data_IF_251554815491
#
_entry.id   IF_251554815491
#
_cell.length_a   1.000
_cell.length_b   1.000
_cell.length_c   1.000
_cell.angle_alpha   90.00
_cell.angle_beta   90.00
_cell.angle_gamma   90.00
#
_symmetry.space_group_name_H-M   'P 1'
#
loop_
_entity.id
_entity.type
_entity.pdbx_description
1 polymer ?
#
# COMPACT_ATOMS: atom_id res chain seq x y z
N UNK A 1 19.40 62.16 21.18
CA UNK A 1 21.01 61.54 22.17
C UNK A 1 21.14 60.63 21.60
N UNK A 2 21.68 60.14 19.64
CA UNK A 2 22.68 60.03 19.92
C UNK A 2 23.71 58.73 20.13
N UNK A 3 23.75 58.14 18.92
CA UNK A 3 24.54 57.77 18.00
C UNK A 3 25.27 56.51 18.24
N UNK A 4 25.64 55.89 16.85
CA UNK A 4 26.85 55.92 15.75
C UNK A 4 26.31 54.50 15.74
N UNK A 5 26.07 53.71 14.40
CA UNK A 5 26.92 53.93 13.11
C UNK A 5 28.55 52.65 13.26
N UNK A 6 28.91 51.50 12.44
CA UNK A 6 29.51 51.49 12.19
C UNK A 6 29.42 50.15 11.40
N UNK A 7 29.60 50.10 9.67
CA UNK A 7 29.70 49.09 9.12
C UNK A 7 31.73 49.06 8.60
N UNK A 8 32.18 48.23 8.22
CA UNK A 8 32.82 48.66 6.93
C UNK A 8 32.54 47.32 5.89
N UNK A 9 32.92 47.63 4.56
CA UNK A 9 32.48 47.14 3.36
C UNK A 9 34.42 46.54 2.99
N UNK A 10 34.28 45.82 1.89
CA UNK A 10 35.47 45.35 1.22
C UNK A 10 35.96 44.00 1.24
N UNK A 11 36.01 43.23 0.04
CA UNK A 11 36.20 43.01 -1.42
C UNK A 11 36.34 42.19 -1.70
N UNK A 12 35.96 42.40 -3.48
CA UNK A 12 35.70 42.14 -4.66
C UNK A 12 37.14 41.10 -4.83
N UNK A 13 36.79 39.72 -5.03
CA UNK A 13 38.16 38.86 -5.78
C UNK A 13 37.83 38.04 -6.75
N UNK A 14 37.83 38.85 -7.99
CA UNK A 14 37.55 38.07 -9.53
C UNK A 14 38.84 37.43 -9.98
N UNK A 15 38.45 35.87 -9.98
CA UNK A 15 39.61 35.22 -10.69
C UNK A 15 38.69 34.22 -11.97
N UNK A 16 39.45 35.19 -13.13
CA UNK A 16 39.63 34.62 -14.25
C UNK A 16 40.65 33.85 -14.47
N UNK A 17 39.84 32.12 -15.20
CA UNK A 17 40.63 31.53 -15.48
C UNK A 17 40.93 30.94 -16.83
N UNK A 18 42.26 31.37 -17.61
CA UNK A 18 42.26 31.53 -19.09
C UNK A 18 42.42 29.55 -19.52
N UNK A 19 41.34 29.38 -20.52
CA UNK A 19 41.47 28.36 -21.29
C UNK A 19 42.75 28.09 -22.19
N UNK A 20 43.58 27.24 -22.25
CA UNK A 20 44.35 27.00 -23.31
C UNK A 20 43.81 25.63 -24.34
N UNK A 21 43.60 26.14 -25.37
CA UNK A 21 43.78 25.22 -26.55
C UNK A 21 45.00 24.97 -27.06
N UNK A 22 45.08 23.31 -27.17
CA UNK A 22 46.10 22.97 -28.28
C UNK A 22 45.57 22.24 -29.40
N UNK A 23 46.18 22.38 -30.16
CA UNK A 23 45.64 21.96 -31.53
C UNK A 23 46.64 20.54 -32.06
N UNK A 24 46.00 19.16 -32.30
CA UNK A 24 47.15 18.28 -32.64
C UNK A 24 46.69 18.18 -34.20
N UNK A 25 47.66 18.13 -34.94
CA UNK A 25 48.22 17.83 -36.15
C UNK A 25 47.85 16.75 -36.81
N UNK A 26 47.42 16.58 -37.74
CA UNK A 26 46.80 15.61 -38.99
C UNK A 26 48.50 15.21 -39.58
N UNK A 27 48.72 14.16 -39.63
CA UNK A 27 49.76 13.40 -40.57
C UNK A 27 49.12 12.55 -41.54
N UNK A 28 49.01 12.53 -42.70
CA UNK A 28 48.61 12.00 -43.63
C UNK A 28 49.98 10.73 -44.69
N UNK A 29 49.61 9.67 -44.99
CA UNK A 29 50.55 9.09 -45.72
C UNK A 29 49.89 8.12 -46.49
N UNK A 30 50.42 8.36 -47.67
CA UNK A 30 49.38 7.56 -49.21
C UNK A 30 49.48 6.12 -49.32
N UNK A 31 48.35 5.33 -50.02
CA UNK A 31 48.04 4.19 -50.68
C UNK A 31 48.75 4.49 -51.67
N UNK A 32 49.20 2.92 -52.40
CA UNK A 32 48.94 2.61 -53.29
C UNK A 32 48.41 1.02 -53.73
N UNK A 33 47.80 1.17 -54.89
CA UNK A 33 47.64 -0.09 -55.28
C UNK A 33 46.64 -1.10 -54.95
N UNK A 34 46.18 -1.81 -56.25
CA UNK A 34 45.28 -3.16 -55.79
C UNK A 34 45.40 -4.58 -56.07
N UNK A 35 44.67 -4.87 -55.64
CA UNK A 35 44.92 -6.55 -56.10
C UNK A 35 43.35 -7.20 -55.53
N UNK A 36 42.99 -7.99 -56.23
CA UNK A 36 41.75 -8.74 -56.58
C UNK A 36 40.44 -9.57 -55.74
N UNK A 37 39.75 -9.44 -55.94
CA UNK A 37 38.46 -10.17 -55.38
C UNK A 37 38.76 -11.73 -55.34
N UNK A 38 38.06 -12.52 -54.25
CA UNK A 38 37.16 -13.72 -54.52
C UNK A 38 35.50 -13.06 -54.17
N UNK A 39 34.74 -13.64 -54.67
CA UNK A 39 33.64 -13.97 -54.84
C UNK A 39 33.16 -14.56 -53.62
N UNK A 40 32.48 -14.15 -52.51
CA UNK A 40 31.96 -15.18 -51.81
C UNK A 40 30.50 -14.91 -51.62
N UNK A 41 29.90 -16.23 -51.95
CA UNK A 41 28.84 -17.54 -51.60
C UNK A 41 27.88 -15.81 -50.94
N UNK A 42 26.59 -16.12 -51.33
CA UNK A 42 25.11 -15.68 -50.64
C UNK A 42 25.09 -16.10 -49.19
N UNK A 43 25.47 -15.87 -47.93
CA UNK A 43 24.78 -16.63 -47.41
C UNK A 43 23.25 -16.17 -47.09
N UNK A 44 22.77 -17.18 -46.88
CA UNK A 44 21.14 -17.59 -46.52
C UNK A 44 20.73 -16.61 -45.32
N UNK A 45 19.35 -16.22 -46.03
CA UNK A 45 18.47 -15.35 -44.81
C UNK A 45 18.74 -15.80 -43.17
N UNK A 46 18.85 -14.69 -43.07
CA UNK A 46 18.26 -14.56 -41.43
C UNK A 46 16.85 -14.01 -41.37
N UNK A 47 16.27 -14.90 -41.02
CA UNK A 47 14.93 -14.85 -40.19
C UNK A 47 15.00 -13.59 -39.39
N UNK A 48 14.05 -12.47 -39.33
CA UNK A 48 13.98 -11.43 -39.09
C UNK A 48 13.65 -12.52 -37.28
N UNK A 49 14.36 -12.47 -36.03
CA UNK A 49 13.98 -12.53 -34.65
C UNK A 49 13.04 -11.36 -34.15
N UNK A 50 11.98 -12.33 -34.38
CA UNK A 50 11.15 -11.73 -33.35
C UNK A 50 11.55 -10.67 -31.92
N UNK A 51 11.03 -9.24 -32.05
CA UNK A 51 11.42 -8.70 -31.05
C UNK A 51 10.98 -9.94 -29.57
N UNK A 52 12.12 -9.84 -29.13
CA UNK A 52 12.05 -10.57 -27.38
C UNK A 52 11.15 -9.47 -26.51
N UNK A 53 10.08 -10.25 -26.49
CA UNK A 53 9.29 -9.18 -25.35
C UNK A 53 10.03 -9.54 -24.15
N UNK A 54 10.26 -9.01 -23.47
CA UNK A 54 10.88 -8.90 -21.93
C UNK A 54 9.58 -8.92 -21.32
N UNK A 55 9.43 -10.33 -20.75
CA UNK A 55 8.46 -10.60 -20.00
C UNK A 55 8.97 -9.98 -18.58
N UNK A 56 8.42 -9.18 -18.22
CA UNK A 56 8.59 -8.76 -16.51
C UNK A 56 7.70 -9.79 -15.65
N UNK A 57 8.62 -10.84 -15.57
CA UNK A 57 8.02 -11.87 -14.64
C UNK A 57 7.85 -11.05 -13.35
N UNK A 58 6.67 -11.33 -12.21
CA UNK A 58 6.92 -10.96 -10.86
C UNK A 58 7.42 -11.87 -10.17
N UNK A 59 8.75 -12.16 -10.01
CA UNK A 59 10.02 -12.82 -9.20
C UNK A 59 9.57 -13.48 -8.17
N UNK A 60 8.10 -12.91 -7.41
CA UNK A 60 7.97 -13.00 -5.89
C UNK A 60 6.64 -12.56 -5.51
N UNK A 61 5.60 -13.22 -5.52
CA UNK A 61 4.61 -12.70 -4.57
C UNK A 61 4.53 -12.56 -3.17
N UNK A 62 4.28 -11.66 -2.49
CA UNK A 62 4.52 -11.24 -1.23
C UNK A 62 2.98 -11.27 -0.51
N UNK A 63 2.83 -12.35 0.94
CA UNK A 63 1.30 -12.67 0.87
C UNK A 63 1.95 -12.48 2.58
N UNK A 64 1.06 -10.93 3.40
CA UNK A 64 1.57 -10.83 4.41
C UNK A 64 0.09 -12.02 5.25
N UNK A 65 -0.18 -12.44 6.33
CA UNK A 65 -0.59 -13.23 6.75
C UNK A 65 -0.97 -13.05 8.15
N UNK A 66 -1.87 -12.84 8.59
CA UNK A 66 -2.71 -12.58 10.17
C UNK A 66 -2.58 -13.79 10.46
N UNK A 67 -2.62 -14.45 11.72
CA UNK A 67 -3.31 -15.90 11.92
C UNK A 67 -3.85 -15.33 13.45
N UNK A 68 -5.25 -15.60 13.94
CA UNK A 68 -5.89 -15.54 15.14
C UNK A 68 -6.31 -16.43 15.53
N UNK A 69 -6.56 -17.06 16.92
CA UNK A 69 -7.37 -17.89 17.54
C UNK A 69 -8.53 -17.91 18.10
N UNK A 70 -9.99 -18.38 18.29
CA UNK A 70 -11.34 -18.26 18.49
C UNK A 70 -11.14 -17.31 19.25
N UNK A 71 -10.19 -16.18 20.29
CA UNK A 71 -10.68 -15.51 21.03
C UNK A 71 -10.10 -14.46 20.26
N UNK A 72 -9.73 -14.03 19.37
CA UNK A 72 -9.33 -13.22 18.83
C UNK A 72 -7.30 -13.06 18.74
N UNK A 73 -6.60 -13.87 19.66
CA UNK A 73 -5.20 -13.34 20.06
C UNK A 73 -4.93 -13.80 19.19
N UNK A 74 -3.51 -13.13 18.79
CA UNK A 74 -2.31 -13.68 17.68
C UNK A 74 -1.98 -15.03 17.86
N UNK A 75 -1.81 -15.55 17.07
CA UNK A 75 -0.98 -17.02 16.95
C UNK A 75 0.53 -17.14 16.35
N UNK A 76 1.47 -17.03 17.20
CA UNK A 76 2.86 -16.16 16.83
C UNK A 76 4.24 -17.48 16.93
N UNK A 77 3.44 -18.98 17.07
CA UNK A 77 4.41 -20.36 17.27
C UNK A 77 3.90 -21.23 15.89
N UNK A 78 3.53 -21.12 14.66
CA UNK A 78 3.39 -21.41 13.16
C UNK A 78 5.16 -21.62 12.43
N UNK A 79 5.21 -22.41 12.18
CA UNK A 79 6.17 -22.83 11.18
C UNK A 79 5.98 -22.85 9.80
N UNK A 80 6.69 -22.51 8.93
CA UNK A 80 6.41 -22.32 7.40
C UNK A 80 5.48 -23.24 6.93
N UNK A 81 5.97 -25.24 7.43
CA UNK A 81 5.21 -26.16 7.02
C UNK A 81 4.18 -26.10 7.81
N UNK A 82 3.36 -25.39 8.80
CA UNK A 82 1.95 -24.95 9.06
C UNK A 82 1.36 -24.10 7.76
N UNK A 83 2.01 -23.58 6.95
CA UNK A 83 1.09 -22.68 5.71
C UNK A 83 0.67 -23.79 5.00
N UNK A 84 0.39 -23.59 4.12
CA UNK A 84 -0.38 -23.71 2.39
C UNK A 84 -0.73 -22.68 1.88
N UNK A 85 0.02 -22.60 0.80
CA UNK A 85 -0.31 -21.36 -0.31
C UNK A 85 -0.99 -22.79 -1.49
N UNK A 86 -2.03 -21.80 -1.74
CA UNK A 86 -2.88 -21.95 -3.36
C UNK A 86 -3.19 -20.93 -4.22
N UNK A 87 -1.98 -20.98 -5.32
CA UNK A 87 -2.67 -19.88 -6.52
C UNK A 87 -3.46 -20.75 -7.52
N UNK A 88 -5.18 -20.37 -8.29
CA UNK A 88 -6.09 -20.88 -8.89
C UNK A 88 -6.31 -22.09 -8.43
N UNK A 89 -6.20 -23.07 -7.03
CA UNK A 89 -6.01 -23.81 -6.44
C UNK A 89 -5.26 -25.31 -6.73
N UNK A 90 -3.90 -24.40 -7.36
CA UNK A 90 -2.85 -25.86 -7.59
C UNK A 90 -2.18 -24.90 -6.29
N UNK A 91 -1.39 -25.40 -5.18
CA UNK A 91 -0.42 -25.37 -4.61
C UNK A 91 1.24 -25.53 -4.63
N UNK A 92 1.60 -24.18 -4.06
CA UNK A 92 2.72 -23.44 -4.08
C UNK A 92 3.96 -23.43 -3.62
N UNK A 93 5.04 -23.82 -3.66
CA UNK A 93 5.96 -23.82 -2.86
C UNK A 93 5.71 -22.27 -1.73
N UNK A 94 6.28 -22.54 -0.59
CA UNK A 94 7.14 -21.49 -0.29
C UNK A 94 8.07 -20.83 0.17
N UNK A 95 8.61 -19.68 -0.94
CA UNK A 95 10.34 -19.94 -0.89
C UNK A 95 10.63 -18.59 0.08
N UNK A 96 9.56 -17.89 0.81
CA UNK A 96 9.88 -16.69 1.90
C UNK A 96 8.98 -17.02 2.58
N UNK A 97 9.56 -17.50 4.04
CA UNK A 97 8.73 -17.31 5.76
C UNK A 97 10.06 -16.30 6.30
N UNK A 98 9.20 -15.22 6.52
CA UNK A 98 9.55 -13.85 7.59
C UNK A 98 8.53 -13.92 8.88
N UNK A 99 8.66 -13.15 9.86
CA UNK A 99 7.76 -12.72 11.05
C UNK A 99 8.69 -11.54 11.19
N UNK A 100 7.90 -10.39 11.28
CA UNK A 100 8.55 -8.96 11.39
C UNK A 100 9.96 -8.51 10.98
N UNK A 101 10.10 -8.86 9.79
CA UNK A 101 11.24 -8.92 9.11
C UNK A 101 11.68 -7.19 8.48
N UNK A 102 10.73 -6.79 8.32
CA UNK A 102 10.78 -5.57 7.48
C UNK A 102 10.34 -4.19 8.29
N UNK A 103 10.97 -3.19 7.79
CA UNK A 103 10.83 -1.76 8.76
C UNK A 103 9.01 -0.98 7.85
N UNK A 104 8.38 -0.38 8.72
CA UNK A 104 7.18 0.34 7.94
C UNK A 104 7.36 1.34 7.61
N UNK A 105 6.56 1.61 6.48
CA UNK A 105 6.26 2.91 5.96
C UNK A 105 4.81 2.80 5.78
N UNK A 106 4.35 3.98 6.83
CA UNK A 106 3.17 4.07 7.17
C UNK A 106 2.45 5.55 6.62
N UNK A 107 1.70 5.56 5.12
CA UNK A 107 0.54 6.79 4.66
C UNK A 107 -0.55 6.38 6.09
N UNK A 108 -0.51 7.82 7.08
CA UNK A 108 -1.80 7.49 7.51
C UNK A 108 -2.48 9.22 6.99
N UNK A 109 -3.81 8.59 6.80
CA UNK A 109 -4.64 9.44 5.95
C UNK A 109 -5.74 9.18 6.79
N UNK A 110 -6.57 11.03 7.80
CA UNK A 110 -7.28 10.96 8.34
C UNK A 110 -8.35 12.29 7.54
N UNK A 111 -9.90 11.85 7.53
CA UNK A 111 -10.65 12.59 7.67
C UNK A 111 -10.76 13.80 8.36
N UNK A 112 -10.69 15.32 7.32
CA UNK A 112 -10.78 16.38 8.39
C UNK A 112 -12.44 16.71 8.19
N UNK A 113 -13.00 16.12 7.89
CA UNK A 113 -14.49 16.70 7.95
C UNK A 113 -15.25 17.14 9.24
N UNK A 114 -15.41 18.19 9.20
CA UNK A 114 -16.79 18.43 10.58
C UNK A 114 -17.55 17.41 11.29
N UNK A 115 -17.94 16.27 9.98
CA UNK A 115 -18.96 15.28 10.42
C UNK A 115 -17.54 14.74 11.58
N UNK A 116 -16.67 14.34 11.66
CA UNK A 116 -16.13 13.79 12.54
C UNK A 116 -15.40 14.69 13.59
N UNK A 117 -15.74 15.66 13.79
CA UNK A 117 -15.36 17.31 15.11
C UNK A 117 -15.65 16.64 16.18
N UNK A 118 -16.53 15.38 16.40
CA UNK A 118 -16.95 14.88 17.86
C UNK A 118 -15.92 14.15 17.93
N UNK A 119 -15.11 13.58 17.13
CA UNK A 119 -13.75 12.33 17.51
C UNK A 119 -12.32 13.72 17.40
N UNK A 120 -12.71 14.54 17.18
CA UNK A 120 -11.00 15.59 17.11
C UNK A 120 -10.35 15.42 18.79
N UNK A 121 -10.98 15.32 19.61
CA UNK A 121 -9.96 15.15 21.00
C UNK A 121 -9.12 13.80 20.74
N UNK A 122 -10.15 12.73 20.13
CA UNK A 122 -9.56 11.68 20.19
C UNK A 122 -8.19 11.66 19.01
N UNK A 123 -8.56 11.99 17.80
CA UNK A 123 -7.96 11.77 16.71
C UNK A 123 -6.58 12.62 17.41
N UNK A 124 -6.41 13.71 17.88
CA UNK A 124 -5.47 15.06 17.96
C UNK A 124 -4.54 13.96 19.02
N UNK A 125 -4.98 13.34 19.74
CA UNK A 125 -4.66 12.54 21.21
C UNK A 125 -3.77 11.17 20.49
N UNK A 126 -4.18 10.54 19.48
CA UNK A 126 -3.88 9.08 19.10
C UNK A 126 -2.22 9.24 18.22
N UNK A 127 -1.48 10.72 18.08
CA UNK A 127 -0.29 10.40 17.49
C UNK A 127 0.69 9.72 18.43
N UNK A 128 0.73 9.95 19.33
CA UNK A 128 1.42 8.48 20.75
C UNK A 128 1.56 7.43 20.45
N UNK A 129 0.49 7.31 20.71
CA UNK A 129 0.04 5.54 20.75
C UNK A 129 0.04 5.30 19.11
N UNK A 130 -0.03 5.63 17.67
CA UNK A 130 0.31 5.75 16.76
C UNK A 130 2.23 5.54 16.40
N UNK A 131 3.00 6.35 16.98
CA UNK A 131 4.41 6.31 16.98
C UNK A 131 4.87 5.34 17.62
N UNK A 132 4.31 5.18 19.09
CA UNK A 132 4.77 3.93 19.77
C UNK A 132 4.38 2.99 19.05
N UNK A 133 3.09 2.18 18.47
CA UNK A 133 2.83 0.45 18.59
C UNK A 133 2.70 0.66 16.82
N UNK A 134 2.36 1.60 16.17
CA UNK A 134 2.39 1.41 14.71
C UNK A 134 3.66 2.05 13.69
N UNK A 135 4.03 2.55 13.92
CA UNK A 135 5.91 2.98 13.28
C UNK A 135 7.00 2.21 14.38
N UNK A 136 6.56 1.87 15.58
CA UNK A 136 7.62 1.32 16.57
C UNK A 136 8.96 2.16 16.10
N UNK A 137 10.09 1.23 16.69
CA UNK A 137 11.63 1.37 16.28
C UNK A 137 12.06 2.29 15.25
N UNK A 138 11.83 1.34 13.87
CA UNK A 138 12.78 1.56 12.49
C UNK A 138 11.59 1.69 11.59
N UNK A 139 10.11 2.37 11.52
CA UNK A 139 9.19 3.19 10.77
C UNK A 139 9.47 4.16 10.72
N UNK A 140 8.48 4.70 9.76
CA UNK A 140 8.10 5.91 8.80
C UNK A 140 6.83 6.21 8.79
N UNK A 141 6.73 7.54 9.01
CA UNK A 141 5.50 8.03 8.75
C UNK A 141 4.72 9.08 7.51
N UNK A 142 4.09 9.02 6.94
CA UNK A 142 3.53 10.43 6.15
C UNK A 142 2.49 11.12 7.43
N UNK A 143 1.70 11.68 6.94
CA UNK A 143 0.06 12.14 7.58
C UNK A 143 -0.75 13.21 6.25
N UNK A 144 -1.75 12.78 5.72
CA UNK A 144 -2.44 12.64 4.84
C UNK A 144 -3.50 12.92 5.50
N UNK A 145 -4.19 14.31 5.69
CA UNK A 145 -5.32 14.94 5.64
C UNK A 145 -6.63 15.17 4.48
N UNK A 146 -8.03 14.58 4.26
CA UNK A 146 -8.64 14.73 3.39
C UNK A 146 -10.14 15.35 3.92
N UNK A 147 -10.50 16.09 2.63
CA UNK A 147 -11.89 16.47 2.93
C UNK A 147 -12.15 16.43 1.40
N UNK A 148 -12.41 17.85 0.89
CA UNK A 148 -12.53 17.94 -0.61
C UNK A 148 -11.36 17.82 -1.41
N UNK A 149 -10.18 17.97 -1.10
CA UNK A 149 -9.20 17.82 -1.62
C UNK A 149 -7.98 16.60 -0.46
N UNK A 150 -7.40 16.26 -0.67
CA UNK A 150 -6.17 15.15 -0.14
C UNK A 150 -5.03 16.29 0.21
N UNK A 151 -4.70 16.57 1.06
CA UNK A 151 -3.18 17.20 1.47
C UNK A 151 -2.37 16.57 2.60
N UNK A 152 -0.65 16.65 2.15
CA UNK A 152 -0.15 16.24 2.54
C UNK A 152 0.22 16.92 3.49
N UNK A 153 0.00 16.83 5.06
CA UNK A 153 0.40 17.13 6.51
C UNK A 153 1.75 17.17 6.61
N UNK A 154 2.16 15.79 7.02
CA UNK A 154 3.53 15.75 6.92
C UNK A 154 4.04 14.89 6.09
N UNK A 155 5.11 15.02 5.22
CA UNK A 155 5.96 13.81 4.48
C UNK A 155 6.79 12.94 5.37
N UNK A 156 6.81 11.22 4.34
CA UNK A 156 7.53 10.31 5.36
C UNK A 156 8.46 10.95 6.55
N UNK A 157 8.79 10.47 7.32
CA UNK A 157 9.71 10.82 7.96
C UNK A 157 9.83 10.13 9.25
N UNK A 158 11.28 9.97 10.17
CA UNK A 158 11.20 9.00 11.11
C UNK A 158 10.69 10.17 12.66
N UNK A 159 10.87 10.82 12.40
CA UNK A 159 10.68 12.37 13.79
C UNK A 159 9.35 12.18 13.93
N UNK A 160 9.33 11.24 14.69
CA UNK A 160 7.53 10.62 15.92
C UNK A 160 7.27 11.86 16.55
N UNK A 161 8.65 13.34 16.74
CA UNK A 161 7.54 14.42 17.28
C UNK A 161 6.87 15.05 16.27
N UNK A 162 7.49 15.35 14.81
CA UNK A 162 7.21 15.79 13.78
C UNK A 162 5.43 15.30 13.48
N UNK A 163 5.56 14.13 13.17
CA UNK A 163 4.67 13.11 13.03
C UNK A 163 3.13 13.74 14.16
N UNK A 164 3.80 13.32 15.39
CA UNK A 164 2.40 13.67 16.35
C UNK A 164 1.85 15.18 16.63
N UNK A 165 2.54 15.87 16.28
CA UNK A 165 2.79 17.54 16.11
C UNK A 165 1.36 17.87 14.78
N UNK A 166 1.85 16.81 13.63
CA UNK A 166 0.41 17.12 12.02
C UNK A 166 -0.42 16.49 12.58
N UNK A 167 -0.65 15.46 13.52
CA UNK A 167 -1.27 14.67 14.22
C UNK A 167 -2.31 15.66 14.73
N UNK A 168 -1.69 16.18 16.19
CA UNK A 168 -2.21 17.29 16.68
C UNK A 168 -2.85 18.78 16.52
N UNK A 169 -2.33 19.21 15.11
CA UNK A 169 -2.84 20.29 14.49
C UNK A 169 -3.53 19.80 13.09
N UNK A 170 -4.35 19.01 13.31
CA UNK A 170 -5.70 18.74 12.05
C UNK A 170 -6.30 19.32 12.63
N UNK A 171 -7.04 20.21 11.60
CA UNK A 171 -8.26 20.83 11.51
C UNK A 171 -9.85 20.60 10.83
N UNK A 172 -10.63 20.58 11.36
CA UNK A 172 -11.92 19.75 10.87
C UNK A 172 -12.85 21.07 10.31
N UNK A 173 -13.07 21.38 9.14
CA UNK A 173 -14.09 21.83 8.56
C UNK A 173 -15.38 21.45 7.99
N UNK A 174 -16.30 22.21 7.17
CA UNK A 174 -17.03 21.35 6.45
C UNK A 174 -16.34 21.55 5.06
N UNK A 175 -16.47 20.10 4.42
CA UNK A 175 -16.19 19.25 3.32
C UNK A 175 -16.95 18.62 2.68
N UNK A 176 -16.61 18.11 1.59
CA UNK A 176 -17.09 16.78 0.75
C UNK A 176 -15.85 15.55 1.34
N UNK A 177 -15.96 14.52 1.35
CA UNK A 177 -15.16 13.14 1.63
C UNK A 177 -14.92 12.46 0.95
N UNK A 178 -13.71 12.81 -0.16
CA UNK A 178 -13.36 12.84 -1.38
C UNK A 178 -11.97 11.63 -0.48
N UNK A 179 -12.81 10.58 -0.13
CA UNK A 179 -12.50 8.78 0.39
C UNK A 179 -11.28 8.59 -0.44
N UNK A 180 -11.57 8.42 -1.94
CA UNK A 180 -10.58 7.58 -3.24
C UNK A 180 -9.42 8.11 -3.37
N UNK A 181 -9.50 9.44 -3.57
CA UNK A 181 -8.89 10.08 -3.90
C UNK A 181 -7.41 10.37 -2.73
N UNK A 182 -8.19 10.68 -1.60
CA UNK A 182 -7.30 10.75 -0.42
C UNK A 182 -5.95 9.10 -0.45
N UNK A 183 -6.83 8.32 -0.14
CA UNK A 183 -6.31 6.86 -0.40
C UNK A 183 -5.33 6.73 -1.48
N UNK A 184 -5.46 7.13 -3.08
CA UNK A 184 -4.72 7.10 -4.23
C UNK A 184 -3.35 8.05 -3.84
N UNK A 185 -3.56 9.14 -3.08
CA UNK A 185 -2.61 9.77 -3.22
C UNK A 185 -1.73 8.93 -1.69
N UNK A 186 -2.50 8.60 -0.89
CA UNK A 186 -1.70 7.97 -0.03
C UNK A 186 -0.45 6.73 -0.74
N UNK A 187 -1.50 5.77 -1.61
CA UNK A 187 -0.82 5.21 -2.07
C UNK A 187 0.08 5.38 -3.40
N UNK A 188 0.18 6.79 -3.98
CA UNK A 188 1.03 7.27 -4.80
C UNK A 188 2.28 7.72 -3.74
N UNK A 189 2.40 8.01 -2.57
CA UNK A 189 3.53 8.03 -1.63
C UNK A 189 4.33 6.77 -1.12
N UNK A 190 3.56 5.97 -0.75
CA UNK A 190 3.94 4.88 -0.14
C UNK A 190 4.75 3.77 -1.07
N UNK A 191 4.03 3.86 -2.91
CA UNK A 191 4.66 3.40 -4.04
C UNK A 191 6.38 3.92 -4.23
N UNK A 192 6.35 5.16 -3.90
CA UNK A 192 8.08 6.06 -3.50
C UNK A 192 8.50 5.71 -2.73
N UNK A 193 8.23 4.36 -2.10
CA UNK A 193 8.97 4.45 -1.16
C UNK A 193 9.81 3.35 -1.26
N UNK A 194 11.27 3.25 -0.86
CA UNK A 194 12.18 2.12 -1.31
C UNK A 194 12.04 0.84 -0.16
N UNK A 195 12.47 0.02 -1.41
CA UNK A 195 12.71 -1.15 -0.52
C UNK A 195 13.34 -1.40 0.37
N UNK A 196 13.43 -2.20 2.21
CA UNK A 196 12.86 -3.16 2.02
C UNK A 196 11.12 -2.60 2.92
N UNK A 197 10.89 -1.75 2.62
CA UNK A 197 9.49 -1.17 3.95
C UNK A 197 8.38 -2.12 3.18
N UNK A 198 7.82 -2.54 4.16
CA UNK A 198 6.72 -2.96 4.24
C UNK A 198 5.80 -1.93 4.41
N UNK A 199 4.41 -1.85 3.53
CA UNK A 199 3.96 -0.51 3.21
C UNK A 199 2.40 -0.50 3.62
N UNK A 200 2.18 0.22 4.79
CA UNK A 200 0.87 0.23 4.99
C UNK A 200 -0.13 1.36 4.58
N UNK A 201 -1.40 1.45 4.05
CA UNK A 201 -1.89 2.57 4.43
C UNK A 201 -2.80 2.65 5.25
N UNK A 202 -3.17 3.36 6.67
CA UNK A 202 -3.85 3.38 7.57
C UNK A 202 -4.96 4.44 7.49
N UNK A 203 -6.09 4.03 7.17
CA UNK A 203 -7.22 5.08 6.98
C UNK A 203 -8.16 5.68 7.79
N UNK A 204 -8.14 6.87 8.53
CA UNK A 204 -8.78 6.73 9.78
C UNK A 204 -10.15 7.67 9.38
N UNK A 205 -11.36 7.21 9.24
CA UNK A 205 -12.79 8.49 8.37
C UNK A 205 -14.02 7.11 8.62
N UNK A 206 -14.58 7.85 7.84
CA UNK A 206 -16.09 7.17 7.57
C UNK A 206 -15.63 6.73 6.33
N UNK A 207 -16.31 5.13 6.44
CA UNK A 207 -16.45 4.91 4.63
C UNK A 207 -17.28 4.91 3.99
N UNK A 208 -16.97 5.95 3.48
CA UNK A 208 -17.97 7.02 2.77
C UNK A 208 -17.60 7.65 1.59
N UNK A 209 -17.50 7.64 0.41
CA UNK A 209 -16.82 8.52 -1.08
C UNK A 209 -18.16 9.19 -1.00
N UNK A 210 -17.92 11.20 -1.14
CA UNK A 210 -18.74 11.34 -2.33
C UNK A 210 -18.47 12.07 -3.42
N UNK A 211 -17.16 13.02 -3.79
CA UNK A 211 -17.57 13.15 -4.85
C UNK A 211 -15.52 12.68 -5.55
N UNK A 212 -14.60 11.67 -4.95
CA UNK A 212 -13.36 11.16 -6.05
C UNK A 212 -13.82 11.27 -7.22
N UNK A 213 -12.73 11.47 -8.07
CA UNK A 213 -12.51 11.16 -9.05
C UNK A 213 -12.00 9.99 -9.47
N UNK A 214 -10.56 9.43 -8.18
CA UNK A 214 -10.26 7.95 -8.44
C UNK A 214 -11.55 6.97 -8.48
N UNK A 215 -11.48 5.81 -8.81
CA UNK A 215 -12.64 4.35 -8.67
C UNK A 215 -11.80 3.79 -7.24
N UNK A 216 -12.61 3.30 -6.23
CA UNK A 216 -12.45 2.40 -5.56
C UNK A 216 -11.21 0.95 -6.29
N UNK A 217 -11.92 0.53 -7.09
CA UNK A 217 -11.58 -0.84 -7.45
C UNK A 217 -10.20 -0.25 -8.29
N UNK A 218 -9.74 1.26 -8.90
CA UNK A 218 -8.52 1.49 -8.94
C UNK A 218 -7.55 1.48 -7.96
N UNK A 219 -8.22 1.87 -6.77
CA UNK A 219 -6.88 2.52 -5.51
C UNK A 219 -6.82 0.36 -4.96
N UNK A 220 -7.36 -0.03 -5.31
CA UNK A 220 -7.26 -1.46 -4.66
C UNK A 220 -6.28 -2.18 -5.90
N UNK A 221 -6.29 -1.87 -6.66
CA UNK A 221 -5.64 -2.85 -7.63
C UNK A 221 -3.85 -2.12 -7.34
N UNK A 222 -4.17 -0.64 -7.18
CA UNK A 222 -2.63 0.22 -7.01
C UNK A 222 -1.96 -0.79 -5.82
N UNK A 223 -2.74 -0.59 -4.71
CA UNK A 223 -2.16 -1.03 -3.57
C UNK A 223 -1.91 -2.34 -3.53
N UNK A 224 -2.34 -3.12 -4.35
CA UNK A 224 -2.30 -4.63 -4.70
C UNK A 224 -0.80 -4.85 -5.29
N UNK A 225 -0.77 -3.97 -6.81
CA UNK A 225 0.40 -4.01 -7.26
C UNK A 225 1.82 -3.20 -6.60
N UNK A 226 1.61 -2.63 -5.60
CA UNK A 226 2.48 -1.92 -4.68
C UNK A 226 2.78 -2.66 -3.56
N UNK A 227 2.61 -4.12 -3.50
CA UNK A 227 2.23 -4.28 -2.00
C UNK A 227 1.74 -3.98 -0.61
N UNK A 228 0.68 -2.74 -0.75
CA UNK A 228 0.52 -2.31 -0.03
C UNK A 228 -0.34 -2.88 1.03
N UNK A 229 -0.38 -2.61 2.19
CA UNK A 229 -2.04 -3.28 3.04
C UNK A 229 -2.33 -2.36 3.59
N UNK A 230 -4.10 -2.54 3.31
CA UNK A 230 -5.08 -1.38 3.65
C UNK A 230 -5.36 -1.26 5.16
N UNK A 231 -5.23 -0.80 6.28
CA UNK A 231 -5.90 -0.78 7.03
C UNK A 231 -6.89 0.38 7.72
N UNK A 232 -8.02 0.04 8.14
CA UNK A 232 -9.01 1.62 8.26
C UNK A 232 -9.80 1.31 9.69
N UNK A 233 -9.90 2.73 10.45
CA UNK A 233 -10.23 2.70 11.69
C UNK A 233 -11.84 3.50 11.65
N UNK A 234 -12.67 3.63 11.67
CA UNK A 234 -13.56 4.41 11.99
C UNK A 234 -15.61 4.43 12.07
N UNK A 235 -16.12 4.97 12.48
CA UNK A 235 -17.64 4.27 12.65
C UNK A 235 -17.78 3.69 11.31
N UNK A 236 -19.15 2.72 11.50
CA UNK A 236 -19.80 2.36 10.57
C UNK A 236 -20.23 2.76 9.64
N UNK A 237 -20.69 2.54 8.06
CA UNK A 237 -21.34 4.00 7.53
C UNK A 237 -23.26 3.31 7.82
N UNK A 238 -23.63 2.37 8.57
CA UNK A 238 -25.11 2.02 9.11
C UNK A 238 -24.97 2.05 10.44
N UNK A 239 -26.62 3.19 10.52
CA UNK A 239 -27.04 3.38 12.07
C UNK A 239 -27.79 1.85 12.34
N UNK A 240 -28.04 1.09 11.51
CA UNK A 240 -28.54 -0.43 11.90
C UNK A 240 -26.92 -1.18 12.57
N UNK A 241 -25.73 -0.89 12.69
CA UNK A 241 -24.95 -2.30 13.24
C UNK A 241 -24.33 -1.30 14.31
N UNK A 242 -25.57 -0.51 14.88
CA UNK A 242 -25.98 0.46 16.44
C UNK A 242 -26.41 -1.04 17.04
N UNK A 243 -27.33 -1.75 16.96
CA UNK A 243 -28.11 -2.78 17.11
C UNK A 243 -27.29 -4.39 17.26
N UNK A 244 -26.43 -4.85 16.64
CA UNK A 244 -25.41 -5.93 16.50
C UNK A 244 -24.52 -5.83 17.74
N UNK A 245 -24.83 -6.74 18.92
CA UNK A 245 -24.03 -6.88 20.04
C UNK A 245 -22.45 -7.01 20.03
N UNK A 246 -22.17 -6.74 21.28
CA UNK A 246 -20.64 -6.77 21.89
C UNK A 246 -19.63 -8.02 21.63
N UNK A 247 -20.19 -9.09 20.63
CA UNK A 247 -19.45 -10.16 20.69
C UNK A 247 -19.13 -10.98 19.88
N UNK A 248 -19.19 -10.18 18.34
CA UNK A 248 -18.46 -10.77 17.20
C UNK A 248 -17.60 -10.08 16.45
N UNK A 249 -16.45 -10.62 16.23
CA UNK A 249 -15.26 -10.60 15.51
C UNK A 249 -15.38 -9.29 14.49
N UNK A 250 -15.23 -8.19 14.08
CA UNK A 250 -14.74 -7.02 12.75
C UNK A 250 -14.86 -8.04 11.73
N UNK A 251 -15.77 -7.93 10.80
CA UNK A 251 -15.62 -8.43 9.64
C UNK A 251 -16.73 -9.70 9.14
N UNK A 252 -17.68 -10.18 10.03
CA UNK A 252 -18.12 -11.22 9.89
C UNK A 252 -19.65 -11.08 9.62
N UNK A 253 -20.52 -10.46 9.41
CA UNK A 253 -22.28 -10.29 9.18
C UNK A 253 -21.81 -9.42 8.02
N UNK A 254 -22.79 -9.16 6.60
CA UNK A 254 -22.93 -8.02 5.97
C UNK A 254 -24.54 -7.39 7.13
N UNK A 255 -24.26 -6.21 6.98
CA UNK A 255 -25.77 -5.39 7.16
C UNK A 255 -27.18 -6.40 6.60
N UNK A 256 -28.12 -6.47 7.12
CA UNK A 256 -29.44 -6.67 6.24
C UNK A 256 -29.47 -5.90 5.38
N UNK A 257 -29.46 -4.91 4.72
CA UNK A 257 -29.43 -4.12 3.50
C UNK A 257 -28.61 -4.05 2.45
N UNK A 258 -27.40 -4.96 2.48
CA UNK A 258 -26.51 -4.88 1.54
C UNK A 258 -27.24 -5.57 0.13
N UNK A 259 -27.57 -5.32 -0.46
CA UNK A 259 -27.95 -5.83 -1.89
C UNK A 259 -26.31 -6.53 -2.61
N UNK A 260 -26.36 -7.56 -1.97
CA UNK A 260 -25.01 -8.04 -2.72
C UNK A 260 -25.38 -8.67 -4.43
N UNK A 261 -24.42 -8.35 -5.10
CA UNK A 261 -24.49 -9.01 -6.42
C UNK A 261 -24.43 -10.31 -6.16
N UNK A 262 -25.20 -11.45 -6.92
CA UNK A 262 -25.09 -13.16 -6.77
C UNK A 262 -23.42 -13.51 -6.90
N UNK A 263 -22.99 -13.07 -5.22
CA UNK A 263 -21.94 -13.72 -5.49
C UNK A 263 -21.75 -15.10 -5.21
N UNK A 264 -20.59 -15.66 -5.94
CA UNK A 264 -20.34 -17.35 -5.77
C UNK A 264 -19.71 -17.91 -4.19
N UNK A 265 -20.50 -18.59 -3.69
CA UNK A 265 -20.26 -18.61 -2.06
C UNK A 265 -18.42 -19.62 -2.52
N UNK A 266 -17.82 -18.49 -1.69
CA UNK A 266 -16.49 -18.65 -1.62
C UNK A 266 -16.44 -19.34 0.11
N UNK A 267 -16.24 -20.75 -0.11
CA UNK A 267 -16.39 -21.49 1.25
C UNK A 267 -15.51 -20.84 2.11
N UNK A 268 -15.56 -20.26 3.17
CA UNK A 268 -14.45 -19.81 4.69
C UNK A 268 -13.65 -18.26 3.88
N UNK A 269 -14.44 -17.56 2.65
CA UNK A 269 -14.66 -16.05 2.86
C UNK A 269 -15.27 -14.91 3.29
N UNK A 270 -14.78 -14.11 4.11
CA UNK A 270 -15.56 -13.13 4.03
C UNK A 270 -16.54 -12.40 2.90
N UNK A 271 -17.58 -12.14 3.66
CA UNK A 271 -18.48 -11.42 2.36
C UNK A 271 -17.52 -10.21 1.93
N UNK A 272 -17.10 -9.39 2.72
CA UNK A 272 -15.95 -8.04 2.24
C UNK A 272 -15.33 -8.31 0.89
N UNK A 273 -14.21 -9.68 1.45
CA UNK A 273 -13.36 -9.93 0.45
C UNK A 273 -14.24 -10.66 -0.20
N UNK A 274 -14.91 -11.34 -0.71
CA UNK A 274 -15.66 -11.77 -1.92
C UNK A 274 -16.40 -10.52 -2.78
N UNK A 275 -16.80 -9.24 -2.00
CA UNK A 275 -16.99 -8.09 -2.64
C UNK A 275 -15.28 -7.27 -3.49
N UNK A 276 -14.42 -7.76 -2.32
CA UNK A 276 -13.39 -7.03 -2.97
C UNK A 276 -13.11 -7.93 -4.16
N UNK A 277 -13.04 -9.01 -3.94
CA UNK A 277 -12.76 -10.11 -5.70
C UNK A 277 -13.28 -9.76 -6.91
N UNK A 278 -14.80 -9.49 -6.40
CA UNK A 278 -15.67 -9.03 -7.39
C UNK A 278 -15.18 -7.89 -7.81
N UNK A 279 -14.87 -6.67 -6.84
CA UNK A 279 -14.20 -5.48 -7.65
C UNK A 279 -13.42 -5.47 -8.65
N UNK A 280 -12.39 -6.23 -7.73
CA UNK A 280 -10.93 -6.19 -8.31
C UNK A 280 -11.00 -6.91 -9.84
N UNK A 281 -12.23 -7.56 -10.17
CA UNK A 281 -12.51 -8.70 -11.67
C UNK A 281 -13.05 -7.55 -12.25
N UNK A 282 -14.13 -6.87 -11.66
CA UNK A 282 -15.16 -7.08 -13.09
C UNK A 282 -14.84 -4.89 -12.78
N UNK A 283 -14.07 -4.17 -11.66
CA UNK A 283 -13.73 -2.93 -12.36
C UNK A 283 -14.97 -1.71 -12.03
N UNK A 284 -16.39 -2.43 -11.20
CA UNK A 284 -17.39 -1.65 -11.30
C UNK A 284 -17.62 -0.70 -10.09
N UNK A 285 -18.03 0.11 -9.73
CA UNK A 285 -17.75 1.20 -8.37
C UNK A 285 -19.11 1.51 -7.70
N UNK A 286 -20.43 0.24 -7.84
CA UNK A 286 -21.40 -0.08 -7.19
C UNK A 286 -21.58 0.09 -5.96
N UNK A 287 -20.68 0.33 -4.92
CA UNK A 287 -20.57 -0.16 -3.68
C UNK A 287 -20.49 1.19 -2.84
N UNK A 288 -21.92 1.36 -2.40
CA UNK A 288 -22.25 2.65 -1.59
C UNK A 288 -21.58 2.95 -0.37
N UNK A 289 -21.75 1.62 0.20
CA UNK A 289 -21.50 1.28 1.82
C UNK A 289 -20.42 0.42 1.74
N UNK A 290 -19.77 0.64 3.40
CA UNK A 290 -18.51 -0.43 3.47
C UNK A 290 -17.30 -0.41 2.77
N UNK A 291 -16.71 0.77 2.14
CA UNK A 291 -16.08 1.17 1.29
C UNK A 291 -14.67 1.01 1.98
N UNK A 292 -14.42 0.90 2.95
CA UNK A 292 -13.23 1.13 3.80
C UNK A 292 -13.33 -0.33 3.98
N UNK A 293 -14.18 -1.32 4.36
CA UNK A 293 -13.93 -2.87 4.91
C UNK A 293 -13.44 -4.16 3.65
N UNK A 294 -14.08 -3.45 2.39
CA UNK A 294 -13.97 -3.91 1.29
C UNK A 294 -12.21 -3.07 0.70
N UNK A 295 -11.84 -2.43 1.03
CA UNK A 295 -10.71 -1.90 0.75
C UNK A 295 -9.62 -2.77 1.09
N UNK A 296 -9.91 -2.90 2.86
CA UNK A 296 -9.10 -3.58 3.74
C UNK A 296 -8.72 -4.84 3.42
N UNK A 297 -10.03 -5.31 3.30
CA UNK A 297 -10.44 -6.84 2.23
C UNK A 297 -9.34 -7.29 1.57
N UNK A 298 -9.83 -6.30 0.31
CA UNK A 298 -8.85 -6.62 -0.78
C UNK A 298 -7.27 -6.36 -0.96
N UNK A 299 -6.38 -6.15 0.82
CA UNK A 299 -5.43 -6.39 0.66
C UNK A 299 -4.77 -7.03 1.73
N UNK A 300 -6.11 -7.95 2.52
CA UNK A 300 -5.58 -8.69 3.72
C UNK A 300 -4.74 -8.04 5.25
N UNK A 301 -6.04 -6.44 4.84
CA UNK A 301 -6.19 -5.84 6.33
C UNK A 301 -7.73 -5.98 6.54
N UNK A 302 -7.61 -4.85 7.94
CA UNK A 302 -8.69 -5.01 8.45
C UNK A 302 -9.49 -3.77 8.64
N UNK A 303 -10.83 -3.75 8.49
CA UNK A 303 -11.37 -2.10 9.17
C UNK A 303 -11.90 -2.34 10.86
N UNK A 304 -11.19 -1.43 11.89
CA UNK A 304 -11.58 -1.88 12.92
C UNK A 304 -12.99 -0.32 13.47
N UNK A 305 -14.21 -0.55 13.58
CA UNK A 305 -14.89 -0.30 13.67
C UNK A 305 -14.60 0.78 15.38
N UNK A 306 -14.86 2.12 15.21
CA UNK A 306 -14.61 2.73 16.49
C UNK A 306 -15.39 4.17 16.29
N UNK A 307 -16.17 4.14 17.38
CA UNK A 307 -16.61 5.33 17.70
C UNK A 307 -16.68 5.95 18.81
N UNK A 308 -15.61 5.64 19.79
CA UNK A 308 -14.89 5.90 21.17
C UNK A 308 -13.25 6.31 20.95
N UNK A 309 -13.27 6.80 22.24
CA UNK A 309 -11.69 7.39 22.27
C UNK A 309 -10.55 5.91 22.45
N UNK A 310 -11.55 5.30 23.74
CA UNK A 310 -11.17 4.03 23.80
C UNK A 310 -10.51 2.69 22.45
N UNK A 311 -11.63 2.81 21.68
CA UNK A 311 -11.81 2.20 20.62
C UNK A 311 -10.85 2.64 19.33
N UNK A 312 -10.45 3.55 19.36
CA UNK A 312 -9.73 4.16 18.20
C UNK A 312 -8.02 3.35 19.24
N UNK A 313 -7.80 4.25 20.16
CA UNK A 313 -6.72 3.16 21.06
C UNK A 313 -6.37 1.95 20.85
N UNK A 314 -7.48 1.30 21.08
CA UNK A 314 -7.47 -0.10 21.14
C UNK A 314 -7.33 -0.54 19.47
N UNK A 315 -7.55 0.06 18.35
CA UNK A 315 -7.70 -0.19 17.22
C UNK A 315 -6.23 0.13 16.92
N UNK A 316 -5.27 0.54 17.15
CA UNK A 316 -4.20 1.05 16.53
C UNK A 316 -3.53 0.36 17.42
N UNK A 317 -3.55 -0.03 18.81
CA UNK A 317 -2.72 -1.19 19.71
C UNK A 317 -3.25 -2.74 18.67
N UNK A 318 -4.00 -2.97 18.52
CA UNK A 318 -4.08 -4.07 17.24
C UNK A 318 -3.31 -4.16 15.86
N UNK A 319 -3.87 -3.27 15.62
CA UNK A 319 -3.09 -3.35 14.41
C UNK A 319 -1.52 -3.09 14.81
N UNK A 320 -0.92 -2.01 15.34
CA UNK A 320 0.32 -2.34 15.69
C UNK A 320 0.79 -3.29 16.00
N UNK A 321 0.58 -4.61 17.05
CA UNK A 321 0.84 -5.63 17.45
C UNK A 321 0.51 -6.61 15.98
N UNK A 322 -0.48 -6.54 15.25
CA UNK A 322 -0.52 -7.31 14.37
C UNK A 322 0.71 -7.16 13.09
N UNK A 323 0.85 -5.90 12.52
CA UNK A 323 1.90 -5.29 11.92
C UNK A 323 3.25 -6.02 12.28
N UNK A 324 3.57 -5.53 14.02
CA UNK A 324 4.91 -6.51 14.54
C UNK A 324 4.93 -7.74 14.75
N UNK A 325 3.73 -8.63 13.87
CA UNK A 325 3.77 -10.01 14.56
C UNK A 325 2.65 -10.97 13.36
N UNK A 326 3.05 -10.30 11.94
CA UNK A 326 2.25 -11.14 10.72
C UNK A 326 3.32 -11.82 10.18
N UNK A 327 3.14 -12.78 9.37
CA UNK A 327 3.70 -13.78 8.95
C UNK A 327 4.13 -13.16 7.41
N UNK A 328 4.98 -13.04 6.77
CA UNK A 328 5.31 -12.78 5.94
C UNK A 328 5.42 -14.06 4.81
N UNK A 329 4.81 -14.55 3.90
CA UNK A 329 4.95 -15.54 2.85
C UNK A 329 5.44 -15.07 1.97
N UNK A 330 6.21 -15.71 0.88
CA UNK A 330 6.86 -15.24 -0.54
C UNK A 330 6.15 -16.86 -1.35
N UNK A 331 6.16 -16.41 -2.72
CA UNK A 331 5.99 -17.60 -3.31
C UNK A 331 6.61 -17.09 -4.79
N UNK A 332 6.78 -17.84 -5.38
CA UNK A 332 7.31 -17.76 -6.83
C UNK A 332 5.86 -17.83 -7.62
N UNK A 333 5.25 -16.79 -8.83
CA UNK A 333 3.99 -17.27 -9.10
C UNK A 333 3.81 -18.39 -10.46
N UNK A 334 3.03 -18.89 -10.58
CA UNK A 334 2.70 -20.07 -11.92
C UNK A 334 3.60 -19.26 -12.92
N UNK A 335 4.16 -19.76 -13.94
CA UNK A 335 5.36 -19.53 -14.74
C UNK A 335 3.87 -18.74 -16.01
N UNK A 336 3.39 -18.84 -16.52
CA UNK A 336 2.17 -18.40 -17.04
C UNK A 336 1.22 -17.83 -16.12
N UNK A 337 0.68 -16.76 -15.33
CA UNK A 337 0.26 -15.76 -14.86
C UNK A 337 -0.91 -15.54 -15.63
N UNK A 338 -2.56 -15.46 -15.49
CA UNK A 338 -3.43 -14.94 -16.59
C UNK A 338 -3.39 -13.61 -16.12
N UNK A 339 -3.26 -12.62 -17.09
CA UNK A 339 -2.98 -11.09 -17.20
C UNK A 339 -4.69 -10.54 -16.29
N UNK A 340 -4.23 -9.96 -15.11
CA UNK A 340 -5.06 -9.42 -14.62
C UNK A 340 -5.27 -9.75 -12.77
N UNK A 341 -6.64 -10.07 -12.28
CA UNK A 341 -6.49 -10.73 -10.87
C UNK A 341 -6.24 -12.41 -10.83
N UNK A 342 -5.34 -12.96 -10.35
CA UNK A 342 -4.92 -14.04 -9.65
C UNK A 342 -5.34 -14.44 -8.57
N UNK A 343 -5.93 -15.49 -7.79
CA UNK A 343 -6.80 -15.30 -6.65
C UNK A 343 -5.82 -16.50 -5.86
N UNK A 344 -5.64 -16.16 -4.76
CA UNK A 344 -4.62 -16.68 -3.78
C UNK A 344 -5.38 -17.39 -2.39
N UNK A 345 -4.90 -18.27 -2.13
CA UNK A 345 -6.02 -18.71 -0.78
C UNK A 345 -4.33 -19.86 0.16
N UNK A 346 -4.68 -19.16 1.29
CA UNK A 346 -3.83 -19.35 2.50
C UNK A 346 -4.57 -20.26 3.48
N UNK A 347 -4.09 -21.42 3.67
CA UNK A 347 -4.40 -22.43 4.54
C UNK A 347 -3.45 -22.82 6.14
N UNK A 348 -4.19 -22.33 7.10
CA UNK A 348 -2.94 -22.95 7.98
C UNK A 348 -3.60 -24.50 8.66
N UNK A 349 -2.37 -25.59 8.50
CA UNK A 349 -2.79 -26.80 9.62
C UNK A 349 -2.55 -26.54 11.44
N UNK A 350 -3.79 -25.60 11.78
CA UNK A 350 -4.29 -25.97 13.08
C UNK A 350 -5.71 -25.18 13.27
N UNK A 351 -6.22 -26.68 13.81
CA UNK A 351 -7.36 -26.58 14.63
C UNK A 351 -7.48 -25.07 15.19
N UNK A 352 -8.84 -24.25 14.65
CA UNK A 352 -9.76 -23.42 15.73
C UNK A 352 -8.62 -21.93 15.05
N UNK A 353 -7.81 -22.08 14.36
CA UNK A 353 -7.42 -20.60 13.70
C UNK A 353 -8.31 -19.88 12.95
N UNK A 354 -8.20 -18.68 12.75
CA UNK A 354 -8.82 -17.88 11.40
C UNK A 354 -7.43 -17.05 10.73
N UNK A 355 -7.59 -17.49 9.60
CA UNK A 355 -6.45 -16.91 8.68
C UNK A 355 -6.91 -15.66 7.93
N UNK A 356 -6.19 -14.41 7.81
CA UNK A 356 -6.29 -13.67 6.90
C UNK A 356 -4.90 -13.08 6.27
N UNK A 357 -5.38 -13.05 4.92
CA UNK A 357 -4.34 -12.55 4.10
C UNK A 357 -4.94 -11.85 2.63
N UNK A 358 -3.79 -11.39 1.71
CA UNK A 358 -4.54 -10.92 0.72
C UNK A 358 -6.01 -12.04 -0.26
N UNK A 359 -6.46 -11.50 -0.96
CA UNK A 359 -7.72 -12.74 -1.74
C UNK A 359 -6.71 -13.26 -3.26
N UNK A 360 -5.07 -12.34 -3.13
CA UNK A 360 -4.97 -12.35 -5.02
C UNK A 360 -4.02 -11.42 -4.90
N UNK A 361 -3.54 -11.57 -6.62
CA UNK A 361 -2.52 -10.87 -6.74
C UNK A 361 -2.59 -10.15 -8.30
N UNK A 362 -2.15 -9.16 -8.97
CA UNK A 362 -2.15 -8.26 -10.39
C UNK A 362 -1.21 -9.38 -10.91
N UNK A 363 -1.22 -9.39 -12.42
CA UNK A 363 -0.40 -9.67 -13.05
C UNK A 363 -0.60 -8.28 -14.47
N UNK A 364 0.44 -7.79 -14.80
CA UNK A 364 -0.07 -7.13 -16.44
C UNK A 364 1.03 -7.45 -17.05
N UNK A 365 0.26 -8.33 -17.99
CA UNK A 365 0.90 -8.36 -19.56
C UNK A 365 1.69 -7.58 -20.16
N UNK A 366 2.92 -7.03 -20.57
CA UNK A 366 3.42 -6.37 -21.13
C UNK A 366 3.04 -5.80 -22.30
N UNK A 367 2.79 -4.20 -22.21
CA UNK A 367 2.20 -3.93 -23.67
C UNK A 367 3.40 -3.79 -24.50
#
# INVERSE_FOLDING_TARGET
MDQWSYMPRLAEGVFIATLLVSPAVCAQTPNTGPTAEPRAKAAAGQTPQAPSHIRTHVNEVIVPVTVVDKRGELVLDLAQNDFHISDKGVEQAIDRFDVDADPLAVALVVEANLRLQAMAPVIHGMGTIFTQTVMALSGEAAVITYGSTAEVRQPFTMDTDAVEKAIANIQFQWSDSNLYDAMAKGVELLNAQPAPYRRILLVVGESQDTHSHAKLSQVMREAQLANIVIYAIGPSSTAGDLRYGKDEAPGQRPPPTLKLPKLPPIAGTSVYTALAIWLLTRGTNEISNHQLEVAAASTGGIHYRALREQTIQTALDRIGGELHAQYVLGFAPNPDPFDGFNEIRVVVDRDGVKVRARPGYYVFAPQ
#
